data_IF_351705339058
#
_entry.id   IF_351705339058
#
_cell.length_a   1.000
_cell.length_b   1.000
_cell.length_c   1.000
_cell.angle_alpha   90.00
_cell.angle_beta   90.00
_cell.angle_gamma   90.00
#
_symmetry.space_group_name_H-M   'P 1'
#
loop_
_entity.id
_entity.type
_entity.pdbx_description
1 polymer ?
#
# COMPACT_ATOMS: atom_id res chain seq x y z
N UNK A 1 -33.82 -14.17 28.29
CA UNK A 1 -32.72 -13.54 28.40
C UNK A 1 -31.84 -13.60 27.18
N UNK A 2 -32.50 -13.50 26.05
CA UNK A 2 -31.41 -13.85 24.88
C UNK A 2 -29.98 -12.88 24.64
N UNK A 3 -28.98 -13.64 24.99
CA UNK A 3 -27.70 -13.08 24.80
C UNK A 3 -27.05 -13.24 23.30
N UNK A 4 -27.84 -11.84 23.01
CA UNK A 4 -27.21 -11.18 22.00
C UNK A 4 -25.68 -10.78 21.40
N UNK A 5 -24.90 -11.99 21.30
CA UNK A 5 -23.79 -11.85 20.94
C UNK A 5 -23.08 -11.28 19.53
N UNK A 6 -22.91 -9.90 19.70
CA UNK A 6 -22.76 -9.25 19.06
C UNK A 6 -21.04 -9.29 18.91
N UNK A 7 -20.94 -10.31 17.87
CA UNK A 7 -19.89 -10.61 17.46
C UNK A 7 -19.52 -9.34 16.27
N UNK A 8 -18.95 -8.22 16.35
CA UNK A 8 -18.83 -6.93 15.37
C UNK A 8 -17.68 -7.61 14.24
N UNK A 9 -18.45 -7.61 13.73
CA UNK A 9 -17.55 -8.28 12.14
C UNK A 9 -16.80 -7.15 12.14
N UNK A 10 -15.59 -7.52 11.93
CA UNK A 10 -14.61 -6.44 11.42
C UNK A 10 -14.75 -6.09 9.86
N UNK A 11 -14.92 -4.84 9.83
CA UNK A 11 -14.78 -4.31 8.28
C UNK A 11 -13.44 -5.02 7.96
N UNK A 12 -13.38 -5.74 6.45
CA UNK A 12 -12.17 -6.27 5.67
C UNK A 12 -12.05 -5.27 4.63
N UNK A 13 -10.80 -5.03 4.60
CA UNK A 13 -10.20 -4.19 3.63
C UNK A 13 -9.71 -5.29 2.59
N UNK A 14 -8.92 -6.07 2.87
CA UNK A 14 -8.85 -7.20 1.54
C UNK A 14 -9.23 -8.25 1.86
N UNK A 15 -9.97 -9.54 1.00
CA UNK A 15 -10.46 -10.45 1.18
C UNK A 15 -10.25 -11.11 0.08
N UNK A 16 -9.30 -12.20 -0.14
CA UNK A 16 -9.16 -13.32 -1.22
C UNK A 16 -9.33 -14.71 -0.88
N UNK A 17 -10.00 -15.35 -1.42
CA UNK A 17 -11.05 -16.38 -1.05
C UNK A 17 -10.40 -17.45 -2.26
N UNK A 18 -9.01 -18.32 -2.44
CA UNK A 18 -9.12 -19.39 -3.40
C UNK A 18 -8.72 -18.62 -4.81
N UNK A 19 -7.87 -17.68 -4.68
CA UNK A 19 -7.77 -16.91 -5.71
C UNK A 19 -6.45 -17.68 -6.61
N UNK A 20 -6.55 -17.23 -7.71
CA UNK A 20 -5.62 -17.52 -8.60
C UNK A 20 -5.50 -16.29 -9.29
N UNK A 21 -3.81 -15.73 -9.54
CA UNK A 21 -3.19 -15.07 -10.14
C UNK A 21 -1.83 -15.35 -10.97
N UNK A 22 -2.00 -15.11 -12.06
CA UNK A 22 -1.25 -15.62 -13.26
C UNK A 22 -0.85 -14.57 -14.62
N UNK A 23 -0.12 -15.16 -15.66
CA UNK A 23 0.20 -14.29 -17.00
C UNK A 23 -0.42 -15.23 -17.78
N UNK A 24 -0.84 -15.18 -18.83
CA UNK A 24 -1.05 -15.83 -19.78
C UNK A 24 -1.65 -17.08 -19.68
N UNK A 25 -2.53 -17.44 -19.12
CA UNK A 25 -2.85 -19.04 -18.36
C UNK A 25 -1.85 -19.86 -17.59
N UNK A 26 -1.05 -19.35 -17.26
CA UNK A 26 0.78 -19.71 -16.50
C UNK A 26 0.39 -19.28 -15.07
N UNK A 27 -0.57 -19.74 -14.14
CA UNK A 27 -0.69 -19.25 -13.04
C UNK A 27 0.40 -19.51 -12.05
N UNK A 28 0.64 -17.84 -11.70
CA UNK A 28 2.16 -17.72 -10.46
C UNK A 28 1.58 -17.99 -9.10
N UNK A 29 0.49 -17.72 -8.58
CA UNK A 29 -0.04 -18.27 -7.45
C UNK A 29 -1.24 -18.80 -7.39
N UNK A 30 -1.42 -19.46 -6.34
CA UNK A 30 -2.56 -20.59 -6.54
C UNK A 30 -3.23 -20.77 -5.05
N UNK A 31 -4.61 -20.64 -4.88
CA UNK A 31 -5.00 -20.87 -3.75
C UNK A 31 -5.14 -20.03 -2.83
N UNK A 32 -5.32 -18.60 -3.39
CA UNK A 32 -4.72 -17.80 -2.49
C UNK A 32 -5.53 -17.06 -1.54
N UNK A 33 -5.26 -17.32 -0.44
CA UNK A 33 -6.58 -16.92 0.78
C UNK A 33 -5.60 -15.91 1.96
N UNK A 34 -6.30 -14.45 2.03
CA UNK A 34 -5.68 -13.75 2.53
C UNK A 34 -6.85 -12.52 2.95
N UNK A 35 -6.84 -12.47 4.20
CA UNK A 35 -8.13 -11.26 5.10
C UNK A 35 -7.27 -10.51 5.76
N UNK A 36 -7.43 -9.02 5.24
CA UNK A 36 -6.53 -7.94 6.05
C UNK A 36 -8.22 -7.03 6.89
N UNK A 37 -8.18 -6.62 7.97
CA UNK A 37 -9.13 -6.19 8.48
C UNK A 37 -8.54 -4.69 8.31
N UNK A 38 -9.52 -3.31 8.68
CA UNK A 38 -9.25 -2.09 9.02
C UNK A 38 -8.06 -2.03 9.82
N UNK A 39 -7.54 -0.97 9.77
CA UNK A 39 -6.41 -0.56 10.62
C UNK A 39 -4.75 -2.15 10.75
N UNK A 40 -5.68 -3.08 10.15
CA UNK A 40 -4.32 -4.19 9.93
C UNK A 40 -2.90 -3.63 9.39
N UNK A 41 -1.61 -3.89 10.34
CA UNK A 41 -0.63 -3.63 9.52
C UNK A 41 0.22 -5.38 9.06
N UNK A 42 0.44 -5.46 7.79
CA UNK A 42 1.08 -7.20 7.84
C UNK A 42 2.48 -7.12 6.83
N UNK A 43 2.87 -7.96 7.17
CA UNK A 43 3.87 -8.04 6.07
C UNK A 43 4.29 -9.06 5.03
N UNK A 44 4.20 -8.85 4.30
CA UNK A 44 4.20 -10.03 2.87
C UNK A 44 5.77 -10.32 3.00
N UNK A 45 5.91 -12.03 3.35
CA UNK A 45 7.37 -11.89 2.57
C UNK A 45 7.92 -13.42 2.28
N UNK A 46 8.88 -13.81 1.51
CA UNK A 46 8.83 -14.48 0.82
C UNK A 46 10.10 -14.46 0.07
N UNK A 47 10.92 -15.38 -0.85
CA UNK A 47 12.37 -15.32 -1.66
C UNK A 47 11.89 -14.25 -2.88
N UNK A 48 12.99 -13.97 -3.25
CA UNK A 48 12.15 -13.09 -4.62
C UNK A 48 11.87 -14.20 -5.60
N UNK A 49 11.14 -13.44 -5.99
CA UNK A 49 10.42 -14.24 -7.46
C UNK A 49 9.32 -15.20 -6.86
N UNK A 50 9.13 -15.24 -5.57
CA UNK A 50 7.91 -15.94 -5.41
C UNK A 50 6.24 -15.22 -5.25
N UNK A 51 6.36 -14.10 -5.60
CA UNK A 51 5.18 -13.58 -6.09
C UNK A 51 4.58 -12.76 -5.97
N UNK A 52 5.52 -11.99 -4.47
CA UNK A 52 5.26 -10.55 -3.50
C UNK A 52 4.78 -9.83 -4.69
N UNK A 53 5.30 -8.84 -5.69
CA UNK A 53 4.80 -8.11 -6.55
C UNK A 53 3.67 -8.19 -6.88
N UNK A 54 3.44 -9.40 -8.01
CA UNK A 54 2.38 -10.04 -8.25
C UNK A 54 1.38 -9.78 -7.55
N UNK A 55 0.96 -10.37 -6.44
CA UNK A 55 -0.18 -10.45 -5.17
C UNK A 55 -0.47 -8.47 -5.29
N UNK A 56 0.61 -7.89 -4.91
CA UNK A 56 0.40 -6.37 -4.41
C UNK A 56 -0.02 -5.95 -5.91
N UNK A 57 0.38 -6.18 -6.90
CA UNK A 57 -0.43 -5.49 -7.90
C UNK A 57 -1.47 -5.93 -8.44
N UNK A 58 -1.96 -7.19 -8.23
CA UNK A 58 -3.30 -7.72 -8.48
C UNK A 58 -4.39 -6.81 -7.35
N UNK A 59 -3.76 -6.57 -6.09
CA UNK A 59 -4.94 -6.17 -5.32
C UNK A 59 -4.91 -4.46 -5.64
N UNK A 60 -4.37 -3.89 -6.90
CA UNK A 60 -4.82 -2.55 -7.35
C UNK A 60 -5.36 -2.57 -8.85
N UNK A 61 -5.62 -4.16 -9.20
CA UNK A 61 -5.90 -3.78 -10.81
C UNK A 61 -4.99 -3.70 -11.57
N UNK A 62 -3.53 -3.98 -11.54
CA UNK A 62 -2.81 -3.79 -12.52
C UNK A 62 -2.22 -5.01 -13.03
N UNK A 63 -2.27 -6.06 -12.36
CA UNK A 63 -2.13 -7.64 -12.62
C UNK A 63 -3.79 -8.54 -12.61
N UNK A 64 -4.31 -9.14 -13.33
CA UNK A 64 -5.30 -9.55 -13.83
C UNK A 64 -5.41 -10.74 -12.84
N UNK A 65 -6.38 -10.67 -11.97
CA UNK A 65 -7.03 -12.65 -11.41
C UNK A 65 -7.47 -13.42 -12.01
N UNK A 66 -7.52 -14.34 -12.07
CA UNK A 66 -7.52 -15.34 -13.30
C UNK A 66 -9.28 -15.92 -13.09
N UNK A 67 -9.25 -16.47 -11.34
CA UNK A 67 -10.43 -16.78 -10.67
C UNK A 67 -10.50 -16.61 -9.14
N UNK A 68 -11.26 -17.18 -8.11
CA UNK A 68 -11.54 -17.01 -7.10
C UNK A 68 -12.18 -15.62 -6.60
N UNK A 69 -12.45 -15.75 -5.41
CA UNK A 69 -13.14 -14.28 -4.91
C UNK A 69 -12.13 -13.48 -4.67
N UNK A 70 -12.54 -11.86 -4.73
CA UNK A 70 -11.15 -11.03 -4.90
C UNK A 70 -12.16 -9.74 -4.53
N UNK A 71 -11.89 -9.10 -3.14
CA UNK A 71 -12.54 -7.50 -2.97
C UNK A 71 -11.38 -6.95 -1.99
N UNK A 72 -11.11 -5.70 -2.73
CA UNK A 72 -10.22 -5.18 -2.28
C UNK A 72 -11.05 -3.82 -1.93
N UNK A 73 -11.29 -2.93 -0.75
CA UNK A 73 -11.66 -1.43 0.04
C UNK A 73 -13.48 -2.09 -0.52
N UNK A 74 -13.39 -3.14 -0.41
CA UNK A 74 -15.36 -3.54 -0.95
C UNK A 74 -15.09 -3.51 -2.25
N UNK A 75 -14.32 -3.16 -3.50
CA UNK A 75 -14.51 -3.27 -4.83
C UNK A 75 -14.87 -5.08 -5.18
N UNK A 76 -15.26 -5.76 -5.83
CA UNK A 76 -14.95 -6.69 -6.44
C UNK A 76 -13.77 -6.35 -7.21
N UNK A 77 -12.42 -7.11 -7.10
CA UNK A 77 -11.66 -6.99 -7.96
C UNK A 77 -11.18 -7.79 -9.55
N UNK A 78 -11.80 -9.20 -9.47
CA UNK A 78 -11.98 -10.08 -10.34
C UNK A 78 -12.32 -9.49 -11.84
N UNK A 79 -13.60 -9.05 -11.92
CA UNK A 79 -14.46 -8.65 -12.77
C UNK A 79 -14.43 -7.25 -13.01
N UNK A 80 -13.52 -6.58 -12.51
CA UNK A 80 -13.70 -5.63 -12.30
C UNK A 80 -13.29 -4.69 -13.88
N UNK A 81 -14.16 -3.85 -14.64
CA UNK A 81 -14.04 -3.35 -15.74
C UNK A 81 -13.00 -1.78 -15.54
N UNK A 82 -12.35 -2.04 -16.66
CA UNK A 82 -11.44 -1.09 -16.95
C UNK A 82 -11.69 0.20 -16.47
N UNK A 83 -12.94 1.34 -16.75
CA UNK A 83 -13.89 2.23 -16.32
C UNK A 83 -13.91 2.46 -15.00
N UNK A 84 -13.91 0.90 -13.97
CA UNK A 84 -13.91 1.35 -12.49
C UNK A 84 -12.18 1.36 -11.71
N UNK A 85 -11.56 1.23 -12.19
CA UNK A 85 -9.86 0.94 -11.68
C UNK A 85 -10.05 2.32 -10.85
N UNK A 86 -10.17 3.22 -11.64
CA UNK A 86 -9.60 4.75 -11.02
C UNK A 86 -10.21 4.80 -9.69
N UNK A 87 -11.83 3.96 -9.45
CA UNK A 87 -12.68 4.21 -7.95
C UNK A 87 -11.48 3.37 -7.53
N UNK A 88 -11.62 2.32 -7.61
CA UNK A 88 -10.43 1.43 -6.99
C UNK A 88 -8.93 2.14 -6.45
N UNK A 89 -8.50 2.32 -6.94
CA UNK A 89 -7.07 3.07 -7.16
C UNK A 89 -7.21 4.59 -6.50
N UNK A 90 -8.22 5.19 -5.92
CA UNK A 90 -8.61 6.11 -5.49
C UNK A 90 -8.21 5.83 -4.09
N UNK A 91 -8.84 4.60 -3.29
CA UNK A 91 -8.73 4.03 -2.24
C UNK A 91 -7.29 3.21 -1.97
N UNK A 92 -6.21 2.86 -2.26
CA UNK A 92 -5.21 2.57 -2.25
C UNK A 92 -4.03 3.37 -2.99
N UNK A 93 -3.27 3.21 -1.62
CA UNK A 93 -1.76 4.04 -1.51
C UNK A 93 -0.67 3.09 -2.40
N UNK A 94 -0.17 3.42 -3.02
CA UNK A 94 0.98 3.08 -3.55
C UNK A 94 2.39 3.44 -3.19
N UNK A 95 3.68 2.41 -2.26
CA UNK A 95 4.78 2.94 -1.92
C UNK A 95 5.93 1.79 -3.14
N UNK A 96 6.76 2.23 -3.58
CA UNK A 96 7.73 1.82 -4.33
C UNK A 96 8.79 1.50 -3.56
N UNK A 97 9.33 1.17 -3.94
CA UNK A 97 11.55 0.63 -3.43
C UNK A 97 11.69 2.03 -4.25
N UNK A 98 12.04 2.12 -5.20
CA UNK A 98 12.05 3.32 -6.28
C UNK A 98 10.87 4.48 -6.06
N UNK A 99 10.76 5.28 -5.65
CA UNK A 99 9.86 6.69 -5.18
C UNK A 99 9.40 7.07 -6.35
N UNK A 100 9.69 6.61 -7.69
CA UNK A 100 9.17 6.52 -8.84
C UNK A 100 8.33 7.98 -9.02
N UNK A 101 9.12 9.21 -8.28
CA UNK A 101 8.84 10.97 -8.75
C UNK A 101 9.16 11.37 -10.14
N UNK A 102 8.17 12.32 -10.43
CA UNK A 102 8.21 12.64 -11.74
C UNK A 102 9.34 13.68 -11.63
N UNK A 103 10.32 14.00 -12.25
CA UNK A 103 11.73 14.10 -12.16
C UNK A 103 11.45 15.97 -12.70
N UNK A 104 10.27 16.25 -13.77
CA UNK A 104 10.42 17.58 -14.28
C UNK A 104 9.50 18.71 -13.20
N UNK A 105 9.17 18.12 -11.64
CA UNK A 105 8.21 18.68 -11.15
C UNK A 105 9.14 18.66 -9.83
N UNK A 106 8.39 19.68 -9.31
CA UNK A 106 8.99 19.93 -7.22
C UNK A 106 8.18 18.88 -6.86
N UNK A 107 8.21 18.77 -5.46
CA UNK A 107 7.52 17.74 -4.61
C UNK A 107 5.92 18.00 -4.52
N UNK A 108 6.12 19.53 -4.17
CA UNK A 108 4.48 19.89 -4.28
C UNK A 108 3.62 19.43 -5.56
N UNK A 109 4.18 19.91 -6.97
CA UNK A 109 3.66 19.58 -8.10
C UNK A 109 3.62 18.18 -7.96
N UNK A 110 4.44 17.22 -8.03
CA UNK A 110 4.19 15.40 -7.85
C UNK A 110 3.19 15.00 -7.02
N UNK A 111 2.67 15.80 -6.16
CA UNK A 111 1.31 15.51 -4.97
C UNK A 111 -0.11 16.14 -5.85
N UNK A 112 -0.07 17.49 -6.22
CA UNK A 112 -1.02 18.22 -7.07
C UNK A 112 -0.85 17.30 -7.72
N UNK A 113 -0.33 16.82 -9.01
CA UNK A 113 -1.05 16.05 -10.11
C UNK A 113 -1.76 14.70 -9.56
N UNK A 114 -1.41 14.25 -8.46
CA UNK A 114 -2.12 12.78 -7.98
C UNK A 114 -3.93 13.04 -7.75
N UNK A 115 -3.71 14.80 -7.21
CA UNK A 115 -4.81 15.16 -6.55
C UNK A 115 -5.98 15.50 -7.53
N UNK A 116 -5.13 16.40 -8.77
CA UNK A 116 -5.97 16.56 -9.82
C UNK A 116 -6.01 15.24 -10.60
N UNK A 117 -5.52 14.23 -10.65
CA UNK A 117 -5.94 13.50 -11.82
C UNK A 117 -7.36 12.64 -10.90
N UNK A 118 -7.16 12.55 -9.46
CA UNK A 118 -8.11 12.24 -8.45
C UNK A 118 -9.14 12.58 -8.64
N UNK A 119 -9.83 13.97 -9.17
CA UNK A 119 -10.86 14.67 -9.47
C UNK A 119 -10.60 15.73 -8.54
N UNK A 120 -9.56 16.18 -7.55
CA UNK A 120 -9.96 17.51 -7.18
C UNK A 120 -9.83 18.88 -7.56
N UNK A 121 -10.60 19.97 -7.48
CA UNK A 121 -10.76 20.90 -8.51
C UNK A 121 -10.52 22.19 -7.89
N UNK A 122 -10.48 22.20 -6.57
CA UNK A 122 -10.57 23.62 -5.63
C UNK A 122 -9.27 23.69 -5.32
N UNK A 123 -8.22 24.79 -5.39
CA UNK A 123 -7.43 25.37 -5.73
C UNK A 123 -6.54 25.18 -4.11
N UNK A 124 -7.84 25.56 -2.85
CA UNK A 124 -7.08 25.97 -1.77
C UNK A 124 -7.63 24.48 -0.89
N UNK A 125 -8.38 23.64 -1.39
CA UNK A 125 -8.13 22.22 -1.04
C UNK A 125 -7.23 21.41 -1.00
N UNK A 126 -6.25 21.27 -2.15
CA UNK A 126 -5.50 21.19 -2.61
C UNK A 126 -4.22 21.47 -2.19
N UNK A 127 -4.09 22.73 -2.19
CA UNK A 127 -3.10 23.56 -1.25
C UNK A 127 -3.00 23.03 0.29
N UNK A 128 -3.97 22.82 0.85
CA UNK A 128 -4.66 22.54 2.24
C UNK A 128 -3.96 20.84 2.32
N UNK A 129 -4.40 20.40 1.47
CA UNK A 129 -4.38 18.66 2.15
C UNK A 129 -2.74 18.43 1.58
N UNK A 130 -1.69 18.76 0.46
CA UNK A 130 -0.75 18.69 -0.05
C UNK A 130 0.11 19.25 1.53
N UNK A 131 0.12 20.11 2.13
CA UNK A 131 0.47 21.12 3.36
C UNK A 131 0.47 19.51 4.27
N UNK A 132 -0.76 19.55 4.79
CA UNK A 132 -1.06 18.64 5.89
C UNK A 132 -0.17 17.17 5.21
N UNK A 133 -0.55 16.51 4.15
CA UNK A 133 0.28 15.60 3.97
C UNK A 133 1.89 15.48 4.49
N UNK A 134 2.53 16.53 3.36
CA UNK A 134 4.25 16.99 3.86
C UNK A 134 4.47 17.35 5.32
N UNK A 135 3.57 17.90 5.79
CA UNK A 135 3.67 17.71 7.28
C UNK A 135 3.55 16.34 8.00
N UNK A 136 2.80 15.34 7.80
CA UNK A 136 2.50 14.20 7.99
C UNK A 136 3.73 13.59 8.26
N UNK A 137 4.06 13.53 6.80
CA UNK A 137 5.41 12.52 6.68
C UNK A 137 6.58 13.52 7.09
N UNK A 138 6.82 14.93 7.75
CA UNK A 138 8.00 15.15 7.71
C UNK A 138 9.01 16.00 7.31
N UNK A 139 8.38 16.49 5.79
CA UNK A 139 9.25 16.84 4.39
C UNK A 139 8.49 18.22 4.33
N UNK A 140 8.08 19.24 5.14
CA UNK A 140 7.09 20.48 4.57
C UNK A 140 8.40 20.96 3.82
N UNK A 141 9.50 21.20 4.64
CA UNK A 141 10.54 22.60 4.08
C UNK A 141 10.69 22.00 2.65
N UNK A 142 10.48 21.04 2.29
CA UNK A 142 11.03 20.19 0.97
C UNK A 142 9.86 20.77 0.07
N UNK A 143 8.67 21.15 0.09
CA UNK A 143 7.32 20.95 -0.98
C UNK A 143 7.82 21.90 -2.32
N UNK A 144 9.03 23.05 -2.26
CA UNK A 144 9.70 23.40 -3.91
C UNK A 144 11.19 22.39 -4.49
N UNK A 145 11.73 21.72 -3.39
CA UNK A 145 12.61 21.25 -4.16
C UNK A 145 12.53 20.39 -5.19
N UNK A 146 13.06 20.20 -6.33
CA UNK A 146 13.25 19.14 -7.10
C UNK A 146 13.68 18.06 -6.69
N UNK A 147 12.93 16.28 -7.07
CA UNK A 147 13.72 15.25 -6.92
C UNK A 147 14.84 14.87 -6.70
N UNK A 148 15.93 15.51 -7.75
CA UNK A 148 16.75 15.45 -7.61
C UNK A 148 17.86 16.26 -6.73
N UNK A 149 17.52 16.70 -5.92
CA UNK A 149 18.12 17.26 -4.55
C UNK A 149 17.76 17.08 -3.49
N UNK A 150 16.89 15.95 -3.53
CA UNK A 150 16.56 15.48 -1.98
C UNK A 150 17.26 14.13 -1.97
N UNK A 151 17.60 13.88 -0.98
CA UNK A 151 18.05 12.58 -0.40
C UNK A 151 17.58 11.02 -0.71
N UNK A 152 17.68 9.84 -0.89
CA UNK A 152 16.64 8.94 -1.04
C UNK A 152 15.71 8.63 -0.02
N UNK A 153 15.99 9.11 1.66
CA UNK A 153 14.92 8.81 2.52
C UNK A 153 14.22 9.71 2.22
N UNK A 154 14.30 11.04 1.85
CA UNK A 154 13.56 12.28 1.45
C UNK A 154 12.78 11.76 0.57
N UNK A 155 13.06 11.48 -0.74
CA UNK A 155 12.71 11.42 -2.11
C UNK A 155 11.33 10.33 -1.43
N UNK A 156 12.06 8.93 -0.83
CA UNK A 156 10.66 8.02 0.01
C UNK A 156 9.44 8.69 0.80
N UNK A 157 10.05 9.72 1.44
CA UNK A 157 8.91 10.47 2.42
C UNK A 157 7.86 11.32 1.05
N UNK A 158 8.31 11.70 0.24
CA UNK A 158 7.52 12.19 -0.76
C UNK A 158 6.90 10.71 -1.02
N UNK A 159 7.23 9.45 -1.93
CA UNK A 159 6.27 8.80 -2.35
C UNK A 159 5.20 7.93 -1.10
N UNK A 160 5.68 8.22 -0.17
CA UNK A 160 5.16 7.78 0.94
C UNK A 160 4.01 8.93 0.82
N UNK A 161 4.09 10.21 1.09
CA UNK A 161 3.41 11.67 0.91
C UNK A 161 2.05 11.19 -0.50
N UNK A 162 2.69 10.89 -1.55
CA UNK A 162 1.69 10.50 -2.36
C UNK A 162 1.02 9.48 -2.37
N UNK A 163 1.48 8.15 -1.72
CA UNK A 163 0.55 7.38 -1.40
C UNK A 163 -0.90 7.89 -0.39
N UNK A 164 0.00 8.62 0.22
CA UNK A 164 -1.13 9.12 1.44
C UNK A 164 -2.62 10.13 1.04
N UNK A 165 -1.73 10.38 0.08
CA UNK A 165 -2.46 12.59 -0.12
C UNK A 165 -3.65 12.12 -0.32
N UNK A 166 -4.42 11.30 -0.46
CA UNK A 166 -5.93 10.89 -1.00
C UNK A 166 -6.75 10.02 0.10
N UNK A 167 -6.21 10.07 1.28
CA UNK A 167 -6.25 9.59 2.53
C UNK A 167 -7.08 7.65 2.73
N UNK A 168 -5.77 6.87 1.45
CA UNK A 168 -6.68 5.69 1.04
C UNK A 168 -7.26 4.72 2.65
N UNK A 169 -8.17 3.74 2.55
CA UNK A 169 -7.94 2.92 2.88
C UNK A 169 -6.85 1.85 2.88
N UNK A 170 -6.65 1.64 2.24
CA UNK A 170 -5.18 0.60 1.92
C UNK A 170 -3.79 0.87 1.63
N UNK A 171 -3.15 0.73 2.26
CA UNK A 171 -1.26 1.44 1.65
C UNK A 171 -0.95 -0.40 1.33
N UNK A 172 -0.27 -0.28 0.24
CA UNK A 172 0.47 -1.42 -1.04
C UNK A 172 1.56 -0.94 -0.33
N UNK A 173 3.01 -1.23 0.23
CA UNK A 173 4.14 -0.93 0.24
C UNK A 173 4.93 -2.02 -0.36
N UNK A 174 5.89 -2.19 -1.48
CA UNK A 174 6.34 -2.80 -1.90
C UNK A 174 7.81 -2.63 -2.29
N UNK A 175 8.53 -3.23 -0.32
CA UNK A 175 10.03 -2.96 -0.50
C UNK A 175 10.47 -1.49 -0.06
N UNK A 176 9.65 -0.61 0.74
CA UNK A 176 9.99 0.42 0.95
C UNK A 176 11.01 0.96 1.20
N UNK A 177 11.70 0.23 2.04
CA UNK A 177 13.14 0.28 2.70
C UNK A 177 14.21 -0.19 1.92
N UNK A 178 14.13 -1.17 0.92
CA UNK A 178 15.04 -1.87 0.14
C UNK A 178 16.40 -1.08 -0.62
N UNK A 179 16.40 -0.05 -0.79
CA UNK A 179 17.26 0.99 -1.38
C UNK A 179 17.66 1.79 -0.55
N UNK A 180 17.49 1.69 0.98
CA UNK A 180 17.29 2.78 1.99
C UNK A 180 19.35 2.02 3.00
N UNK A 181 19.57 3.08 3.70
CA UNK A 181 20.94 2.62 4.74
C UNK A 181 19.63 2.32 5.95
N UNK A 182 20.30 1.42 7.16
CA UNK A 182 19.60 1.06 8.01
C UNK A 182 18.87 2.07 9.22
N UNK A 183 19.29 3.18 9.06
CA UNK A 183 19.52 4.45 9.88
C UNK A 183 18.14 4.94 9.47
N UNK A 184 18.16 5.03 7.69
CA UNK A 184 16.95 6.12 7.37
C UNK A 184 16.01 4.90 7.02
N UNK A 185 16.15 3.46 6.79
CA UNK A 185 15.08 1.90 6.85
C UNK A 185 14.41 2.81 8.28
N UNK A 186 14.82 2.53 9.61
CA UNK A 186 14.33 2.43 10.80
C UNK A 186 13.34 3.98 10.70
N UNK A 187 13.61 4.76 10.45
CA UNK A 187 13.00 6.17 10.51
C UNK A 187 11.91 6.00 9.12
N UNK A 188 11.81 5.31 8.03
CA UNK A 188 10.39 5.08 7.34
C UNK A 188 9.67 4.06 7.82
N UNK A 189 10.23 3.15 8.69
CA UNK A 189 9.26 1.91 9.11
C UNK A 189 8.74 2.33 10.52
N UNK A 190 9.21 3.46 11.38
CA UNK A 190 8.64 4.16 12.09
C UNK A 190 7.16 5.30 11.76
N UNK A 191 8.12 5.96 11.05
CA UNK A 191 6.91 6.69 9.65
C UNK A 191 5.67 5.84 9.64
N UNK A 192 5.48 4.40 8.79
CA UNK A 192 5.03 3.90 8.60
C UNK A 192 3.82 3.58 9.34
N UNK A 193 4.54 2.57 10.59
CA UNK A 193 3.91 2.07 11.80
C UNK A 193 3.13 3.52 12.45
N UNK A 194 3.72 4.80 12.63
CA UNK A 194 2.97 5.77 13.48
C UNK A 194 1.73 6.46 12.54
N UNK A 195 1.90 6.38 10.85
CA UNK A 195 0.85 6.23 9.90
C UNK A 195 -0.27 5.54 10.09
N UNK A 196 -0.06 3.85 9.91
CA UNK A 196 -1.25 3.07 10.25
C UNK A 196 -1.83 3.46 11.47
N UNK A 197 -1.15 3.63 13.04
CA UNK A 197 -1.62 3.94 14.39
C UNK A 197 -2.60 5.24 14.18
N UNK A 198 -2.78 6.18 13.80
CA UNK A 198 -2.79 7.53 13.83
C UNK A 198 -3.85 7.80 13.23
N UNK A 199 -3.98 6.83 11.55
CA UNK A 199 -4.81 7.29 10.49
C UNK A 199 -5.85 5.41 10.63
N UNK A 200 -5.47 4.79 11.36
CA UNK A 200 -6.26 3.36 11.35
C UNK A 200 -6.14 2.72 9.70
N UNK A 201 -5.71 3.34 8.67
CA UNK A 201 -5.01 2.64 7.34
C UNK A 201 -4.70 1.44 7.00
N UNK A 202 -5.55 0.70 6.61
CA UNK A 202 -4.91 -0.88 6.58
C UNK A 202 -3.61 -1.00 5.61
N UNK A 203 -2.48 -2.03 6.10
CA UNK A 203 -1.08 -1.58 5.00
C UNK A 203 -0.76 -3.33 5.29
N UNK A 204 -0.49 -3.64 3.63
CA UNK A 204 0.20 -4.60 3.44
C UNK A 204 1.68 -4.38 2.99
N UNK A 205 2.75 -4.70 3.42
CA UNK A 205 3.69 -4.31 3.17
C UNK A 205 4.84 -5.56 2.91
N UNK A 206 5.39 -5.53 1.62
CA UNK A 206 6.29 -6.78 0.86
C UNK A 206 7.54 -6.26 1.54
N UNK A 207 8.64 -7.05 2.11
CA UNK A 207 9.63 -6.87 2.73
C UNK A 207 10.41 -8.27 3.01
N UNK A 208 11.93 -8.22 2.54
CA UNK A 208 12.70 -9.43 2.78
C UNK A 208 14.18 -8.87 4.33
N UNK A 209 13.41 -7.75 5.19
CA UNK A 209 14.56 -7.26 5.89
C UNK A 209 14.01 -7.57 7.52
N UNK A 210 14.17 -9.17 7.58
CA UNK A 210 13.88 -9.22 9.09
C UNK A 210 14.01 -8.80 10.31
N UNK A 211 14.78 -8.25 9.99
CA UNK A 211 15.48 -7.13 11.42
C UNK A 211 14.56 -5.89 11.38
N UNK A 212 13.77 -5.51 10.63
CA UNK A 212 12.61 -4.95 10.68
C UNK A 212 11.48 -5.38 11.30
N UNK A 213 11.46 -6.20 10.75
CA UNK A 213 9.59 -7.35 11.23
C UNK A 213 10.20 -7.28 12.93
N UNK A 214 11.00 -8.10 12.89
CA UNK A 214 11.83 -7.94 14.36
C UNK A 214 11.77 -6.60 15.45
N UNK A 215 11.98 -5.43 15.04
CA UNK A 215 11.74 -4.52 15.65
C UNK A 215 10.32 -4.12 15.39
N UNK A 216 9.71 -3.87 14.77
CA UNK A 216 8.48 -3.27 14.38
C UNK A 216 7.52 -4.80 14.21
N UNK A 217 7.10 -5.85 15.25
CA UNK A 217 6.27 -6.99 15.03
C UNK A 217 4.78 -6.34 15.03
N UNK A 218 4.46 -7.08 13.48
CA UNK A 218 3.09 -7.24 12.67
C UNK A 218 2.72 -8.85 12.48
N UNK A 219 1.67 -8.72 11.91
CA UNK A 219 1.09 -9.96 11.44
C UNK A 219 2.25 -10.47 10.11
N UNK A 220 1.84 -11.30 9.87
CA UNK A 220 3.04 -12.28 8.32
C UNK A 220 2.22 -12.68 7.81
N UNK A 221 2.86 -12.51 6.68
CA UNK A 221 2.00 -13.26 5.64
C UNK A 221 2.99 -13.82 4.85
N UNK A 222 3.28 -14.99 4.05
CA UNK A 222 4.01 -16.08 3.75
C UNK A 222 3.85 -16.39 2.48
N UNK A 223 4.80 -15.56 1.34
CA UNK A 223 4.51 -16.36 -0.19
C UNK A 223 5.57 -17.08 -0.46
N UNK A 224 5.22 -17.88 -0.43
CA UNK A 224 6.30 -19.48 -0.72
C UNK A 224 5.52 -20.52 -1.73
N UNK A 225 6.06 -21.26 -2.68
CA UNK A 225 5.91 -22.50 -3.55
C UNK A 225 4.34 -22.00 -4.45
N UNK A 226 4.66 -21.13 -4.75
CA UNK A 226 3.04 -20.61 -5.49
C UNK A 226 1.87 -20.41 -4.66
N UNK A 227 2.19 -20.47 -3.25
CA UNK A 227 0.68 -20.10 -2.23
C UNK A 227 1.09 -19.05 -1.08
N UNK A 228 0.04 -18.26 -0.62
CA UNK A 228 0.23 -17.41 0.15
C UNK A 228 -0.34 -17.86 1.84
N UNK A 229 0.01 -17.54 2.58
CA UNK A 229 0.10 -18.62 4.01
C UNK A 229 -0.20 -17.28 4.41
N UNK A 230 -1.16 -17.14 5.80
CA UNK A 230 -0.95 -16.44 7.00
C UNK A 230 -0.63 -16.84 8.35
N UNK A 231 0.07 -16.49 9.21
CA UNK A 231 0.99 -17.13 9.45
C UNK A 231 0.08 -17.01 11.16
N UNK A 232 -1.09 -17.21 11.31
CA UNK A 232 -2.20 -16.64 12.59
C UNK A 232 -3.22 -17.60 12.47
N UNK A 233 -3.36 -18.70 11.10
CA UNK A 233 -4.02 -19.40 11.13
C UNK A 233 -3.70 -20.87 11.21
#
# INVERSE_FOLDING_TARGET
MENTDQTTQQELIVALENVVIGYNDTPLLKDVNLSLAKGDFAYLIGKSGAGKTSLLRSLYADQGIESGVARVCGIDVVNLRRRHIPQLRRKIGIVFQDSRLLTDRNVQANLEFVLRATGWMKRNEIANQIGKTLQAVGIADKAQALPQHLSEGERQRVGIARALINNPDLILADEPTGNLDPMTSAEIMQLLVDINRTTGTTMLMSTHDFMMIDKYPARVVVCEDGTVRDTEN
#
